data_IF_138302001814
#
_entry.id   IF_138302001814
#
_cell.length_a   1.000
_cell.length_b   1.000
_cell.length_c   1.000
_cell.angle_alpha   90.00
_cell.angle_beta   90.00
_cell.angle_gamma   90.00
#
_symmetry.space_group_name_H-M   'P 1'
#
loop_
_entity.id
_entity.type
_entity.pdbx_description
1 polymer ?
#
# COMPACT_ATOMS: atom_id res chain seq x y z
N UNK A 1 11.27 27.91 -13.51
CA UNK A 1 10.06 29.10 -12.46
C UNK A 1 9.07 27.33 -12.69
N UNK A 2 8.20 27.28 -11.79
CA UNK A 2 7.30 26.49 -11.71
C UNK A 2 6.04 27.35 -12.83
N UNK A 3 5.38 26.85 -13.17
CA UNK A 3 4.27 27.45 -14.19
C UNK A 3 3.14 27.61 -13.46
N UNK A 4 2.45 28.57 -13.09
CA UNK A 4 1.26 29.16 -12.37
C UNK A 4 0.03 27.83 -13.07
N UNK A 5 -0.98 28.03 -12.12
CA UNK A 5 -2.23 26.93 -12.34
C UNK A 5 -2.61 27.49 -13.62
N UNK A 6 -2.77 28.56 -14.19
CA UNK A 6 -3.28 29.46 -15.25
C UNK A 6 -2.51 28.93 -16.21
N UNK A 7 -1.60 29.00 -16.64
CA UNK A 7 -0.46 28.59 -17.48
C UNK A 7 -0.19 26.62 -17.79
N UNK A 8 -0.59 26.04 -16.65
CA UNK A 8 -0.72 24.54 -16.65
C UNK A 8 -2.15 24.80 -17.71
N UNK A 9 -3.30 25.37 -17.39
CA UNK A 9 -4.70 25.22 -17.84
C UNK A 9 -4.89 25.31 -19.28
N UNK A 10 -3.95 26.28 -19.80
CA UNK A 10 -3.52 27.36 -20.69
C UNK A 10 -2.96 26.24 -21.89
N UNK A 11 -2.27 25.78 -21.45
CA UNK A 11 -1.34 25.13 -22.53
C UNK A 11 -1.79 23.67 -22.53
N UNK A 12 -3.29 23.34 -22.41
CA UNK A 12 -4.23 21.58 -22.18
C UNK A 12 -3.39 20.62 -22.28
N UNK A 13 -1.97 20.42 -21.52
CA UNK A 13 -1.41 19.76 -21.66
C UNK A 13 -2.40 18.71 -20.19
N UNK A 14 -3.11 17.88 -20.77
CA UNK A 14 -3.66 16.95 -19.55
C UNK A 14 -2.80 16.37 -18.69
N UNK A 15 -1.89 15.73 -18.96
CA UNK A 15 -0.72 14.70 -18.03
C UNK A 15 0.04 15.80 -17.26
N UNK A 16 0.12 17.24 -17.79
CA UNK A 16 0.69 17.73 -16.67
C UNK A 16 -0.44 18.74 -16.04
N UNK A 17 -1.55 18.65 -16.21
CA UNK A 17 -2.45 19.02 -15.81
C UNK A 17 -2.93 17.77 -14.07
N UNK A 18 -2.91 16.49 -14.84
CA UNK A 18 -2.78 15.75 -13.59
C UNK A 18 -2.24 15.54 -12.78
N UNK A 19 -0.53 16.35 -13.46
CA UNK A 19 0.77 16.36 -12.13
C UNK A 19 0.52 16.95 -11.29
N UNK A 20 -0.07 18.14 -12.08
CA UNK A 20 -0.40 19.48 -10.81
C UNK A 20 -1.46 19.43 -9.83
N UNK A 21 -2.73 18.40 -10.37
CA UNK A 21 -3.87 18.41 -9.41
C UNK A 21 -3.38 17.41 -8.22
N UNK A 22 -2.40 16.50 -8.70
CA UNK A 22 -1.94 15.70 -7.03
C UNK A 22 -0.80 16.80 -6.61
N UNK A 23 -0.53 17.60 -6.73
CA UNK A 23 0.54 18.50 -6.31
C UNK A 23 -0.11 19.75 -5.44
N UNK A 24 -1.46 20.33 -5.66
CA UNK A 24 -2.69 20.82 -4.87
C UNK A 24 -3.35 19.81 -4.20
N UNK A 25 -3.77 18.78 -4.24
CA UNK A 25 -4.14 18.22 -2.73
C UNK A 25 -2.88 17.68 -2.11
N UNK A 26 -1.40 17.24 -2.36
CA UNK A 26 -0.64 17.22 -1.48
C UNK A 26 -0.55 18.56 -0.70
N UNK A 27 -0.45 19.50 -1.44
CA UNK A 27 -0.66 21.01 -0.08
C UNK A 27 -1.82 21.65 0.00
N UNK A 28 -3.33 20.68 -0.15
CA UNK A 28 -4.28 21.10 0.60
C UNK A 28 -5.10 22.07 0.01
N UNK A 29 -4.51 22.21 -1.43
CA UNK A 29 -5.26 23.43 -2.21
C UNK A 29 -6.74 22.80 -2.92
N UNK A 30 -7.24 22.85 -2.19
CA UNK A 30 -8.62 22.60 -2.85
C UNK A 30 -9.41 23.70 -3.96
N UNK A 31 -8.76 24.92 -3.87
CA UNK A 31 -9.79 25.74 -5.18
C UNK A 31 -8.07 25.27 -6.30
N UNK A 32 -7.23 25.03 -6.22
CA UNK A 32 -6.59 24.55 -7.43
C UNK A 32 -7.15 23.69 -8.05
N UNK A 33 -6.92 22.06 -7.11
CA UNK A 33 -7.27 21.39 -7.53
C UNK A 33 -8.86 21.07 -7.83
N UNK A 34 -9.53 22.17 -7.78
CA UNK A 34 -11.25 22.34 -8.45
C UNK A 34 -10.81 22.88 -9.54
N UNK A 35 -10.23 24.09 -9.87
CA UNK A 35 -9.86 24.62 -11.69
C UNK A 35 -9.16 23.58 -12.26
N UNK A 36 -8.41 22.50 -11.89
CA UNK A 36 -7.58 21.81 -12.62
C UNK A 36 -8.91 20.79 -13.38
N UNK A 37 -9.30 20.24 -12.29
CA UNK A 37 -10.66 19.29 -12.77
C UNK A 37 -11.65 20.03 -13.61
N UNK A 38 -12.01 21.15 -13.25
CA UNK A 38 -12.87 21.74 -13.98
C UNK A 38 -12.26 22.02 -15.46
N UNK A 39 -11.29 21.94 -15.91
CA UNK A 39 -10.36 22.38 -17.22
C UNK A 39 -10.57 21.03 -17.57
N UNK A 40 -10.46 19.76 -16.99
CA UNK A 40 -10.49 18.77 -17.37
C UNK A 40 -8.98 17.79 -17.60
N UNK A 41 -8.85 18.05 -15.99
CA UNK A 41 -7.72 17.37 -15.61
C UNK A 41 -8.51 15.88 -15.69
N UNK A 42 -7.96 14.70 -15.26
CA UNK A 42 -8.19 13.17 -14.54
C UNK A 42 -8.22 13.27 -13.35
N UNK A 43 -9.01 12.96 -12.60
CA UNK A 43 -8.90 13.01 -11.31
C UNK A 43 -8.29 11.92 -10.61
N UNK A 44 -8.18 10.97 -11.81
CA UNK A 44 -7.89 9.54 -11.49
C UNK A 44 -6.37 9.43 -11.71
N UNK A 45 -5.98 10.17 -12.29
CA UNK A 45 -4.21 10.30 -12.88
C UNK A 45 -3.33 10.39 -11.72
N UNK A 46 -2.47 9.17 -11.97
CA UNK A 46 -2.03 8.39 -11.17
C UNK A 46 -0.37 8.09 -11.04
N UNK A 47 0.13 8.45 -12.56
CA UNK A 47 1.50 8.32 -13.27
C UNK A 47 2.68 8.95 -12.42
N UNK A 48 3.99 7.52 -12.19
CA UNK A 48 5.13 8.00 -11.83
C UNK A 48 5.37 9.23 -12.40
N UNK A 49 5.79 10.12 -11.04
CA UNK A 49 7.34 11.31 -11.33
C UNK A 49 7.77 11.53 -10.57
N UNK A 50 8.52 12.64 -10.69
CA UNK A 50 9.05 13.37 -9.64
C UNK A 50 9.14 13.29 -7.92
N UNK A 51 7.58 13.78 -7.97
CA UNK A 51 7.35 13.83 -6.48
C UNK A 51 6.84 12.02 -6.22
N UNK A 52 5.89 11.77 -7.02
CA UNK A 52 5.10 10.69 -6.53
C UNK A 52 6.04 9.50 -7.43
N UNK A 53 6.88 8.55 -6.71
CA UNK A 53 7.76 7.75 -7.25
C UNK A 53 7.04 6.15 -7.48
N UNK A 54 5.36 5.95 -6.82
CA UNK A 54 4.48 5.23 -7.28
C UNK A 54 3.39 5.60 -8.04
N UNK A 55 2.82 4.54 -8.53
CA UNK A 55 1.17 5.11 -8.85
C UNK A 55 0.25 5.56 -8.14
N UNK A 56 0.42 6.70 -7.57
CA UNK A 56 -0.45 7.65 -6.51
C UNK A 56 -1.41 8.61 -7.06
N UNK A 57 -2.38 8.09 -7.00
CA UNK A 57 -3.65 9.09 -7.30
C UNK A 57 -3.91 10.37 -6.41
N UNK A 58 -4.42 11.58 -6.84
CA UNK A 58 -5.08 12.31 -5.36
C UNK A 58 -5.76 11.85 -4.44
N UNK A 59 -6.29 10.82 -4.73
CA UNK A 59 -7.42 9.75 -3.34
C UNK A 59 -6.39 9.78 -2.22
N UNK A 60 -5.63 8.88 -3.05
CA UNK A 60 -4.41 8.59 -2.30
C UNK A 60 -3.60 9.45 -0.96
N UNK A 61 -3.11 10.43 -2.14
CA UNK A 61 -3.00 11.87 -1.19
C UNK A 61 -3.40 12.51 -0.24
N UNK A 62 -4.99 12.63 -0.41
CA UNK A 62 -5.91 13.37 0.40
C UNK A 62 -5.91 12.17 1.30
N UNK A 63 -6.15 10.74 1.54
CA UNK A 63 -6.59 10.23 2.83
C UNK A 63 -5.17 9.90 3.40
N UNK A 64 -4.30 10.10 3.35
CA UNK A 64 -3.04 9.76 3.47
C UNK A 64 -2.67 11.44 4.76
N UNK A 65 -3.23 12.19 3.85
CA UNK A 65 -2.91 13.88 4.72
C UNK A 65 -4.10 13.83 5.88
N UNK A 66 -5.53 13.04 5.72
CA UNK A 66 -6.51 13.10 6.51
C UNK A 66 -7.65 14.58 6.05
N UNK A 67 -7.07 14.35 4.73
CA UNK A 67 -8.21 16.17 3.66
C UNK A 67 -8.93 15.78 3.90
N UNK A 68 -9.92 15.37 4.60
CA UNK A 68 -11.45 15.09 4.46
C UNK A 68 -12.32 15.99 3.17
N UNK A 69 -12.10 17.09 3.43
CA UNK A 69 -12.96 18.03 2.19
C UNK A 69 -12.74 17.88 1.13
N UNK A 70 -11.31 17.60 0.79
CA UNK A 70 -10.39 17.01 -0.58
C UNK A 70 -11.06 15.78 -0.91
N UNK A 71 -10.84 14.50 0.03
CA UNK A 71 -11.42 13.10 -0.50
C UNK A 71 -12.76 13.69 -0.25
N UNK A 72 -13.82 14.14 0.05
CA UNK A 72 -15.53 13.80 -0.36
C UNK A 72 -15.14 15.00 -1.58
N UNK A 73 -14.62 15.85 -1.94
CA UNK A 73 -14.68 16.19 -3.64
C UNK A 73 -14.11 15.65 -4.34
N UNK A 74 -13.13 14.50 -4.27
CA UNK A 74 -12.40 13.85 -5.06
C UNK A 74 -13.80 12.51 -5.32
N UNK A 75 -14.34 11.89 -4.62
CA UNK A 75 -15.18 11.08 -4.48
C UNK A 75 -16.32 11.84 -4.89
N UNK A 76 -16.99 12.26 -4.41
CA UNK A 76 -18.31 12.90 -5.91
C UNK A 76 -17.98 13.14 -6.70
N UNK A 77 -16.79 13.59 -7.19
CA UNK A 77 -15.86 13.78 -8.93
C UNK A 77 -15.34 12.92 -10.03
N UNK A 78 -16.00 11.39 -9.12
CA UNK A 78 -15.59 10.65 -10.01
C UNK A 78 -14.32 9.81 -9.77
N UNK A 79 -13.76 9.92 -8.59
CA UNK A 79 -12.47 9.25 -8.03
C UNK A 79 -13.09 8.10 -8.05
N UNK A 80 -11.99 6.98 -8.55
CA UNK A 80 -11.99 5.31 -8.18
C UNK A 80 -11.21 5.17 -6.74
N UNK A 81 -11.98 4.62 -5.94
CA UNK A 81 -11.34 4.33 -4.92
C UNK A 81 -11.52 3.06 -5.06
N UNK A 82 -10.73 1.87 -6.10
CA UNK A 82 -10.37 0.55 -6.52
C UNK A 82 -8.77 1.13 -6.58
N UNK A 83 -8.24 2.13 -7.26
CA UNK A 83 -7.05 2.49 -7.92
C UNK A 83 -6.33 1.96 -6.25
N UNK A 84 -5.33 0.91 -6.61
CA UNK A 84 -4.53 0.45 -6.26
C UNK A 84 -2.75 1.91 -6.09
N UNK A 85 -2.02 1.69 -5.61
CA UNK A 85 -0.47 2.39 -6.31
C UNK A 85 0.68 1.48 -6.27
N UNK A 86 1.55 1.86 -6.63
CA UNK A 86 3.04 0.45 -6.78
C UNK A 86 3.01 -0.38 -5.79
N UNK A 87 2.45 0.04 -4.57
CA UNK A 87 2.97 -0.95 -3.42
C UNK A 87 1.53 -1.89 -2.73
N UNK A 88 0.56 -1.96 -3.72
CA UNK A 88 -0.46 -2.29 -3.53
C UNK A 88 -1.62 -1.62 -2.42
N UNK A 89 -1.70 -0.64 -1.98
CA UNK A 89 -2.27 0.37 -1.52
C UNK A 89 -3.60 1.13 -2.45
N UNK A 90 -5.08 1.09 -1.60
CA UNK A 90 -5.98 1.93 -1.78
C UNK A 90 -5.97 2.73 -1.13
N UNK A 91 -6.85 3.83 -1.34
CA UNK A 91 -6.65 5.03 -0.51
C UNK A 91 -7.37 4.52 1.00
N UNK A 92 -8.27 3.79 1.03
CA UNK A 92 -8.82 2.78 2.08
C UNK A 92 -7.53 2.59 3.29
N UNK A 93 -6.22 2.02 2.48
CA UNK A 93 -4.98 1.85 3.58
C UNK A 93 -4.68 3.15 4.60
N UNK A 94 -4.17 3.90 3.50
CA UNK A 94 -4.05 4.98 4.16
C UNK A 94 -4.59 5.45 5.33
N UNK A 95 -6.26 5.80 4.69
CA UNK A 95 -7.15 6.14 5.93
C UNK A 95 -6.78 5.20 7.04
N UNK A 96 -6.73 4.20 7.02
CA UNK A 96 -7.08 2.99 8.00
C UNK A 96 -5.72 3.15 8.74
N UNK A 97 -4.19 3.42 8.75
CA UNK A 97 -3.11 3.62 8.75
C UNK A 97 -2.93 4.57 9.93
N UNK A 98 -3.71 5.71 9.98
CA UNK A 98 -4.10 7.16 10.50
C UNK A 98 -5.01 7.11 11.16
N UNK A 99 -5.89 5.58 11.38
CA UNK A 99 -7.25 5.68 12.16
C UNK A 99 -7.91 6.60 12.32
N UNK A 100 -8.00 7.05 10.30
CA UNK A 100 -9.05 8.20 11.05
C UNK A 100 -10.63 7.66 9.74
N UNK A 101 -11.52 7.09 11.02
CA UNK A 101 -12.65 6.60 10.69
C UNK A 101 -13.43 7.33 9.67
N UNK A 102 -13.66 8.87 10.25
CA UNK A 102 -14.37 9.10 9.11
C UNK A 102 -14.25 9.35 7.37
N UNK A 103 -13.27 9.58 7.00
CA UNK A 103 -12.65 9.01 5.68
C UNK A 103 -12.78 7.84 5.63
N UNK A 104 -12.30 6.42 6.37
CA UNK A 104 -12.05 5.26 6.18
C UNK A 104 -14.04 5.34 5.34
N UNK A 105 -15.00 5.57 6.51
CA UNK A 105 -16.31 5.23 6.10
C UNK A 105 -16.91 6.01 4.54
N UNK A 106 -16.17 6.97 4.41
CA UNK A 106 -16.51 7.55 3.17
C UNK A 106 -15.95 7.08 2.01
N UNK A 107 -15.39 6.80 2.07
CA UNK A 107 -13.96 5.89 1.21
C UNK A 107 -15.12 4.77 1.11
N UNK A 108 -15.48 3.58 2.07
CA UNK A 108 -16.13 3.08 2.05
C UNK A 108 -17.63 2.47 1.31
N UNK A 109 -18.10 3.78 1.53
CA UNK A 109 -19.91 4.32 1.13
C UNK A 109 -19.64 4.39 -0.52
N UNK A 110 -18.29 4.85 -1.11
CA UNK A 110 -17.85 5.08 -2.51
C UNK A 110 -17.36 3.58 -3.28
N UNK A 111 -16.69 3.22 -2.42
CA UNK A 111 -16.20 1.77 -2.50
C UNK A 111 -16.48 0.41 -3.11
N UNK A 112 -15.68 -0.60 -4.08
CA UNK A 112 -16.27 -2.03 -4.13
C UNK A 112 -16.66 -2.57 -2.65
N UNK A 113 -17.96 -3.03 -2.59
CA UNK A 113 -17.99 -3.64 -0.91
C UNK A 113 -17.13 -4.92 -0.96
N UNK A 114 -16.95 -5.75 -1.95
CA UNK A 114 -15.98 -6.43 -2.26
C UNK A 114 -15.11 -6.82 -1.44
N UNK A 115 -14.30 -5.73 -1.48
CA UNK A 115 -13.26 -5.32 -0.81
C UNK A 115 -13.20 -5.22 0.83
N UNK A 116 -14.67 -5.67 1.19
CA UNK A 116 -14.48 -5.59 3.05
C UNK A 116 -15.50 -7.15 3.28
N UNK A 117 -16.03 -7.80 1.95
CA UNK A 117 -16.49 -9.59 2.12
C UNK A 117 -15.21 -10.11 2.71
N UNK A 118 -15.66 -10.66 3.73
CA UNK A 118 -14.17 -11.89 4.30
C UNK A 118 -14.30 -12.85 3.08
N UNK A 119 -15.15 -13.44 2.71
CA UNK A 119 -15.12 -14.62 1.84
C UNK A 119 -14.28 -14.14 0.37
N UNK A 120 -14.68 -13.09 -0.11
CA UNK A 120 -13.93 -12.84 -1.39
C UNK A 120 -12.32 -12.58 -0.66
N UNK A 121 -12.32 -12.13 -0.01
CA UNK A 121 -10.71 -11.71 0.42
C UNK A 121 -10.14 -12.57 0.20
N UNK A 122 -10.71 -13.71 1.29
CA UNK A 122 -9.86 -15.09 1.82
C UNK A 122 -9.62 -15.82 0.16
N UNK A 123 -10.68 -15.58 -0.40
CA UNK A 123 -10.52 -16.41 -1.94
C UNK A 123 -9.82 -15.47 -3.13
N UNK A 124 -9.54 -15.04 -2.87
CA UNK A 124 -8.40 -13.59 -3.70
C UNK A 124 -7.03 -14.62 -3.63
N UNK A 125 -7.05 -14.31 -1.83
CA UNK A 125 -6.02 -14.87 -1.66
C UNK A 125 -4.95 -16.56 -1.98
N UNK A 126 -6.77 -17.21 -1.71
CA UNK A 126 -5.98 -18.45 -2.19
C UNK A 126 -5.55 -18.82 -3.83
N UNK A 127 -6.12 -17.67 -4.20
CA UNK A 127 -5.81 -17.97 -5.79
C UNK A 127 -4.29 -17.11 -6.36
N UNK A 128 -3.92 -16.85 -5.06
CA UNK A 128 -1.74 -16.43 -5.09
C UNK A 128 -1.52 -17.59 -4.36
N UNK A 129 -1.77 -18.76 -3.90
CA UNK A 129 -1.57 -19.71 -3.45
C UNK A 129 -1.09 -19.32 -2.31
N UNK A 130 -1.23 -18.46 -1.39
CA UNK A 130 -0.84 -18.14 0.41
C UNK A 130 -1.37 -19.25 1.31
N UNK A 131 -0.51 -19.85 1.95
CA UNK A 131 -0.85 -21.49 2.74
C UNK A 131 -2.26 -20.95 3.24
N UNK A 132 -3.13 -22.00 3.41
CA UNK A 132 -4.32 -22.15 4.42
C UNK A 132 -4.31 -21.27 5.62
N UNK A 133 -2.83 -21.93 6.51
CA UNK A 133 -3.12 -21.62 8.02
C UNK A 133 -2.53 -20.09 8.17
N UNK A 134 -1.79 -19.42 7.36
CA UNK A 134 -1.19 -18.30 7.01
C UNK A 134 -2.69 -17.36 6.77
N UNK A 135 -3.69 -17.80 5.89
CA UNK A 135 -4.83 -17.43 5.59
C UNK A 135 -5.53 -17.51 7.27
N UNK A 136 -5.96 -18.20 7.82
CA UNK A 136 -6.77 -18.46 9.21
C UNK A 136 -6.13 -17.79 9.98
N UNK A 137 -4.68 -17.76 9.85
CA UNK A 137 -4.33 -16.58 11.16
C UNK A 137 -4.34 -14.95 10.58
N UNK A 138 -4.54 -14.80 9.55
CA UNK A 138 -5.01 -13.42 8.86
C UNK A 138 -6.67 -13.21 9.24
N UNK A 139 -7.14 -14.19 8.90
CA UNK A 139 -8.70 -14.46 9.36
C UNK A 139 -9.17 -13.92 11.31
N UNK A 140 -8.13 -14.20 11.94
CA UNK A 140 -7.77 -14.57 13.57
C UNK A 140 -8.09 -12.83 13.97
N UNK A 141 -8.39 -12.64 15.09
CA UNK A 141 -8.73 -11.47 16.38
C UNK A 141 -7.13 -11.43 16.51
N UNK A 142 -6.50 -12.40 16.71
CA UNK A 142 -4.95 -12.10 17.17
C UNK A 142 -4.16 -12.00 16.46
N UNK A 143 -3.59 -10.71 15.53
CA UNK A 143 -2.82 -10.69 14.35
C UNK A 143 -1.59 -9.65 15.24
N UNK A 144 -1.51 -9.43 16.31
CA UNK A 144 -0.39 -8.26 16.85
C UNK A 144 0.52 -9.52 17.66
N UNK A 145 1.94 -9.26 17.52
CA UNK A 145 2.82 -9.99 17.75
C UNK A 145 3.57 -8.68 18.19
N UNK A 146 4.04 -9.01 20.21
CA UNK A 146 5.31 -8.05 20.66
C UNK A 146 6.45 -9.13 20.77
N UNK A 147 7.64 -8.74 20.34
CA UNK A 147 8.96 -9.37 19.73
C UNK A 147 9.38 -8.86 21.02
N UNK A 148 9.64 -9.82 21.98
CA UNK A 148 10.37 -9.73 23.26
C UNK A 148 11.93 -10.05 23.33
N UNK A 149 12.42 -10.83 21.91
CA UNK A 149 14.01 -10.66 21.75
C UNK A 149 14.74 -9.89 20.73
N UNK A 150 13.71 -8.90 20.01
CA UNK A 150 14.12 -8.19 18.76
C UNK A 150 14.68 -7.56 19.31
N UNK A 151 15.74 -6.77 18.67
CA UNK A 151 16.50 -5.87 18.46
C UNK A 151 15.87 -3.87 18.28
N UNK A 152 15.68 -4.37 17.13
CA UNK A 152 15.14 -2.89 15.96
C UNK A 152 13.24 -3.06 16.74
N UNK A 153 12.51 -3.81 17.15
CA UNK A 153 11.22 -3.13 16.99
C UNK A 153 10.09 -3.77 18.11
N UNK A 154 9.44 -3.45 18.97
CA UNK A 154 8.81 -4.06 20.21
C UNK A 154 7.71 -5.22 19.81
N UNK A 155 6.92 -4.95 18.50
CA UNK A 155 5.56 -5.29 17.81
C UNK A 155 5.53 -5.36 16.19
N UNK A 156 5.01 -6.06 15.84
CA UNK A 156 4.63 -5.98 14.87
C UNK A 156 2.92 -6.09 14.69
N UNK A 157 2.22 -6.24 13.32
CA UNK A 157 0.78 -6.65 13.34
C UNK A 157 0.58 -6.68 11.86
N UNK A 158 0.03 -8.00 12.17
CA UNK A 158 -0.21 -8.45 10.49
C UNK A 158 -1.44 -7.83 9.92
N UNK A 159 -1.61 -7.74 8.41
CA UNK A 159 -3.00 -7.37 8.15
C UNK A 159 -3.99 -8.25 8.29
N UNK A 160 -5.28 -7.84 8.13
CA UNK A 160 -6.46 -8.67 8.42
C UNK A 160 -6.80 -9.00 6.89
N UNK A 161 -7.59 -10.38 6.43
CA UNK A 161 -7.30 -10.48 5.17
C UNK A 161 -7.60 -9.89 3.92
N UNK A 162 -8.79 -8.46 4.81
CA UNK A 162 -9.26 -7.17 3.62
C UNK A 162 -7.77 -6.21 3.77
N UNK A 163 -6.70 -6.47 4.53
CA UNK A 163 -5.90 -5.35 4.36
C UNK A 163 -4.97 -5.78 3.69
N UNK A 164 -4.53 -7.02 3.44
CA UNK A 164 -3.34 -7.70 2.41
C UNK A 164 -3.09 -6.71 1.09
N UNK A 165 -2.25 -6.58 0.85
CA UNK A 165 -1.67 -5.75 0.04
C UNK A 165 -0.68 -6.91 -1.39
N UNK A 166 -1.97 -7.11 -2.03
CA UNK A 166 -0.46 -7.73 -3.52
C UNK A 166 -0.27 -6.31 -4.72
N UNK A 167 1.02 -6.59 -4.75
CA UNK A 167 1.94 -5.91 -5.24
C UNK A 167 2.68 -6.44 -6.09
N UNK A 168 3.16 -6.25 -6.93
CA UNK A 168 4.28 -6.26 -8.51
C UNK A 168 5.77 -5.78 -8.30
N UNK A 169 6.83 -6.34 -8.36
CA UNK A 169 7.98 -5.64 -8.24
C UNK A 169 9.19 -6.56 -9.16
N UNK A 170 9.61 -5.76 -10.02
CA UNK A 170 10.46 -6.58 -10.82
C UNK A 170 10.08 -7.52 -11.20
N UNK A 171 9.15 -7.60 -12.25
CA UNK A 171 7.94 -8.84 -12.77
C UNK A 171 7.84 -10.10 -11.55
N UNK A 172 7.92 -9.83 -10.05
CA UNK A 172 7.92 -10.65 -9.34
C UNK A 172 6.20 -10.17 -8.51
N UNK A 173 5.18 -10.80 -8.43
CA UNK A 173 4.41 -10.98 -6.95
C UNK A 173 4.45 -11.10 -5.77
N UNK A 174 4.34 -9.76 -5.09
CA UNK A 174 4.36 -10.03 -3.49
C UNK A 174 3.17 -9.63 -3.35
N UNK A 175 2.91 -11.15 -1.68
CA UNK A 175 1.46 -10.92 -1.00
C UNK A 175 1.95 -10.70 0.40
N UNK A 176 1.68 -9.02 0.53
CA UNK A 176 2.17 -8.45 1.75
C UNK A 176 1.75 -8.68 2.66
N UNK A 177 2.16 -8.97 4.22
CA UNK A 177 1.49 -9.53 4.71
C UNK A 177 1.09 -8.51 6.30
N UNK A 178 2.24 -7.83 6.70
CA UNK A 178 1.86 -6.75 7.63
C UNK A 178 1.36 -5.78 7.58
N UNK A 179 0.53 -5.33 8.53
CA UNK A 179 -0.32 -3.94 8.17
C UNK A 179 0.44 -2.76 8.91
N UNK A 180 1.64 -2.99 10.00
CA UNK A 180 2.75 -2.74 10.86
C UNK A 180 3.92 -3.38 11.50
N UNK A 181 4.92 -2.85 11.08
CA UNK A 181 6.24 -2.97 11.70
C UNK A 181 6.37 -1.71 12.76
N UNK A 182 6.70 -1.57 14.14
CA UNK A 182 6.91 -0.49 14.80
C UNK A 182 8.09 0.37 14.54
N UNK A 183 7.80 1.51 14.46
CA UNK A 183 9.66 2.26 14.01
C UNK A 183 9.71 1.98 12.57
N UNK A 184 9.24 1.04 11.85
CA UNK A 184 9.99 0.98 10.27
C UNK A 184 8.67 0.72 9.38
N UNK A 185 8.87 1.33 8.27
CA UNK A 185 8.37 0.53 6.94
C UNK A 185 7.93 -0.96 6.84
N UNK A 186 6.65 -1.00 6.97
CA UNK A 186 6.13 -2.50 7.04
C UNK A 186 6.14 -3.53 5.88
N UNK A 187 6.07 -2.49 4.18
CA UNK A 187 6.05 -3.03 3.57
C UNK A 187 6.96 -3.94 2.95
N UNK A 188 7.08 -5.46 2.74
CA UNK A 188 7.85 -6.06 2.30
C UNK A 188 8.60 -6.57 3.09
N UNK A 189 8.49 -6.40 4.71
CA UNK A 189 9.35 -7.23 5.56
C UNK A 189 8.56 -8.76 5.80
N UNK A 190 8.03 -9.26 5.81
CA UNK A 190 7.08 -10.25 5.47
C UNK A 190 6.37 -10.21 4.21
N UNK A 191 6.69 -10.99 3.18
CA UNK A 191 5.93 -11.57 2.37
C UNK A 191 5.26 -12.88 1.59
N UNK A 192 5.04 -13.31 1.36
CA UNK A 192 4.24 -14.41 0.53
C UNK A 192 4.84 -13.98 -1.00
N UNK A 193 5.64 -15.18 -1.56
CA UNK A 193 5.57 -15.12 -3.12
C UNK A 193 5.00 -16.19 -4.08
N UNK A 194 3.78 -15.86 -4.61
CA UNK A 194 3.80 -17.06 -5.23
C UNK A 194 4.05 -17.89 -5.96
N UNK A 195 5.38 -17.29 -6.89
CA UNK A 195 5.76 -18.18 -8.14
C UNK A 195 7.07 -19.07 -7.29
N UNK A 196 7.62 -18.67 -6.55
CA UNK A 196 8.62 -19.24 -5.73
C UNK A 196 7.95 -20.19 -4.26
N UNK A 197 6.22 -20.18 -4.33
CA UNK A 197 6.03 -20.71 -3.07
C UNK A 197 6.62 -20.68 -1.87
N UNK A 198 7.13 -19.44 -1.53
CA UNK A 198 8.37 -19.11 -0.69
C UNK A 198 8.10 -17.87 0.37
N UNK A 199 7.73 -17.98 1.40
CA UNK A 199 8.08 -16.15 1.94
C UNK A 199 9.33 -15.55 1.94
N UNK A 200 9.44 -14.25 2.09
CA UNK A 200 10.42 -13.66 1.70
C UNK A 200 10.59 -12.30 2.63
N UNK A 201 11.27 -11.81 1.73
CA UNK A 201 11.34 -9.88 2.13
C UNK A 201 12.04 -9.29 1.46
N UNK A 202 11.42 -7.85 1.13
CA UNK A 202 11.56 -7.34 -0.28
C UNK A 202 12.26 -5.85 0.14
N UNK A 203 13.80 -5.66 -0.08
CA UNK A 203 14.28 -4.30 -0.35
C UNK A 203 14.10 -3.14 -1.33
N UNK A 204 12.97 -2.50 -1.13
CA UNK A 204 12.63 -1.54 -2.02
C UNK A 204 13.69 -0.26 -2.39
N UNK A 205 14.40 -0.08 -1.12
CA UNK A 205 15.52 0.76 -1.61
C UNK A 205 16.76 0.62 -1.98
N UNK A 206 17.30 -0.83 -2.09
CA UNK A 206 18.41 -1.24 -2.27
C UNK A 206 18.08 -2.56 -3.42
N UNK A 207 16.73 -2.51 -4.20
CA UNK A 207 16.64 -2.88 -5.28
C UNK A 207 16.79 -4.35 -5.19
N UNK A 208 16.48 -5.09 -3.76
CA UNK A 208 16.64 -6.34 -3.80
C UNK A 208 15.40 -7.43 -2.90
N UNK A 209 15.51 -8.49 -3.09
CA UNK A 209 14.67 -9.41 -2.14
C UNK A 209 15.56 -10.71 -1.94
N UNK A 210 14.99 -11.51 -0.44
CA UNK A 210 15.69 -12.50 0.22
C UNK A 210 14.25 -13.85 0.26
N UNK A 211 14.66 -15.37 -0.31
CA UNK A 211 13.90 -16.03 0.06
C UNK A 211 14.06 -16.26 1.93
N UNK A 212 12.83 -17.22 2.60
CA UNK A 212 13.23 -17.74 3.42
C UNK A 212 12.68 -18.95 3.51
N UNK A 213 13.91 -19.88 2.40
CA UNK A 213 13.21 -21.11 1.95
C UNK A 213 13.15 -22.38 2.56
N UNK A 214 12.18 -22.58 2.28
CA UNK A 214 11.85 -24.00 3.11
C UNK A 214 10.91 -23.83 4.83
N UNK A 215 10.66 -22.45 4.87
CA UNK A 215 10.38 -22.45 6.19
C UNK A 215 8.84 -22.34 6.16
N UNK A 216 7.89 -22.91 6.41
CA UNK A 216 6.28 -23.44 6.89
C UNK A 216 5.92 -21.99 7.51
N UNK A 217 4.19 -21.68 7.57
CA UNK A 217 3.96 -20.43 8.48
C UNK A 217 4.52 -20.80 9.98
N UNK A 218 4.70 -22.21 10.63
CA UNK A 218 5.04 -22.39 11.85
C UNK A 218 6.00 -21.80 12.06
N UNK A 219 7.08 -22.40 11.31
CA UNK A 219 8.63 -22.04 10.87
C UNK A 219 8.74 -20.26 11.29
N UNK A 220 7.79 -19.96 10.62
CA UNK A 220 7.88 -18.46 10.43
C UNK A 220 7.36 -17.45 11.90
N UNK A 221 6.05 -18.51 12.56
CA UNK A 221 5.75 -17.68 13.83
C UNK A 221 6.32 -18.22 14.60
N UNK A 222 6.63 -19.44 14.85
CA UNK A 222 8.09 -19.79 15.78
C UNK A 222 9.05 -18.82 16.31
N UNK A 223 9.31 -18.73 15.59
CA UNK A 223 11.28 -17.61 15.01
C UNK A 223 10.93 -15.81 14.74
N UNK A 224 9.76 -15.63 15.30
CA UNK A 224 9.47 -14.61 14.36
C UNK A 224 10.31 -13.20 14.80
N UNK A 225 10.83 -13.50 16.01
CA UNK A 225 11.85 -12.43 16.55
C UNK A 225 12.53 -11.87 15.56
N UNK A 226 13.91 -13.04 15.13
CA UNK A 226 15.27 -13.19 14.55
C UNK A 226 14.60 -12.88 12.76
N UNK A 227 13.25 -13.20 12.43
CA UNK A 227 12.45 -13.52 11.55
C UNK A 227 12.43 -12.04 10.59
N UNK A 228 12.05 -11.03 12.02
CA UNK A 228 11.58 -9.69 11.37
C UNK A 228 13.45 -8.86 11.62
N UNK A 229 14.50 -9.42 12.83
CA UNK A 229 15.52 -8.83 12.91
C UNK A 229 16.65 -9.19 11.47
N UNK A 230 16.46 -10.46 10.96
CA UNK A 230 16.67 -10.37 9.40
C UNK A 230 16.30 -10.32 7.97
N UNK A 231 14.92 -9.43 8.19
CA UNK A 231 14.39 -8.95 7.36
C UNK A 231 15.12 -7.38 7.78
N UNK A 232 14.90 -7.23 8.43
CA UNK A 232 14.95 -5.33 8.69
C UNK A 232 16.46 -5.34 8.72
N UNK A 233 17.47 -6.36 9.16
CA UNK A 233 19.10 -6.16 8.52
C UNK A 233 19.43 -6.44 7.23
N UNK A 234 18.53 -6.77 6.47
CA UNK A 234 18.70 -7.47 5.48
C UNK A 234 19.60 -9.10 5.15
N UNK A 235 19.70 -9.90 6.37
CA UNK A 235 20.21 -10.89 6.15
C UNK A 235 20.03 -12.02 5.62
N UNK A 236 18.89 -12.06 4.60
CA UNK A 236 17.95 -12.86 3.68
C UNK A 236 18.45 -12.82 2.11
N UNK A 237 18.90 -10.65 1.78
CA UNK A 237 19.26 -11.39 0.36
C UNK A 237 20.57 -11.59 0.12
N UNK A 238 21.32 -11.54 1.40
CA UNK A 238 22.72 -12.38 1.26
C UNK A 238 22.65 -14.05 0.57
N UNK A 239 21.25 -14.43 0.90
CA UNK A 239 21.24 -16.14 0.18
C UNK A 239 20.31 -16.58 -0.68
N UNK A 240 20.34 -15.30 -2.07
CA UNK A 240 19.71 -15.20 -2.93
C UNK A 240 20.45 -14.18 -4.04
N UNK A 241 20.99 -15.23 -5.21
CA UNK A 241 21.21 -14.81 -6.46
C UNK A 241 20.25 -13.39 -6.90
N UNK A 242 21.14 -12.70 -7.12
CA UNK A 242 20.66 -11.31 -7.92
C UNK A 242 20.19 -11.74 -9.55
N UNK A 243 19.12 -11.55 -9.92
CA UNK A 243 18.76 -11.28 -10.88
C UNK A 243 18.96 -10.15 -11.69
#
# INVERSE_FOLDING_TARGET
>A
MQKSIKEVIESKDFTLMGIELRKCVLMGDLKHLKLLHEAGADVNYYTKDKIFTTDTTALHIAANASYMEIVKYLLDNGSDAKIIDGLGNRAYHYAKANNDIAIMKLIKEKDDKLFYEEDYCVNKLRKYNLPEETIEFLGSNNRKIDLEKSTFTDYILFCSVQDVRIFEWNDIIFVDLLFRVENYTEIGVISWIPEKESFGCIDLEHNEFGLMKGMSWQDIICDIDNIIDKSLSWEFSNNTNIF
#
